data_IF_874784595178
#
_entry.id   IF_874784595178
#
_cell.length_a   1.000
_cell.length_b   1.000
_cell.length_c   1.000
_cell.angle_alpha   90.00
_cell.angle_beta   90.00
_cell.angle_gamma   90.00
#
_symmetry.space_group_name_H-M   'P 1'
#
loop_
_entity.id
_entity.type
_entity.pdbx_description
1 polymer ?
#
# COMPACT_ATOMS: atom_id res chain seq x y z
N UNK A 1 -3.47 20.55 32.35
CA UNK A 1 -3.05 20.40 30.87
C UNK A 1 -3.16 18.76 30.93
N UNK A 2 -3.91 17.73 30.25
CA UNK A 2 -3.96 16.59 29.87
C UNK A 2 -2.77 16.03 29.32
N UNK A 3 -2.15 15.29 29.93
CA UNK A 3 -1.04 14.61 29.37
C UNK A 3 -1.08 14.07 27.59
N UNK A 4 -0.61 14.68 26.95
CA UNK A 4 -0.66 14.60 25.35
C UNK A 4 -0.26 12.70 25.44
N UNK A 5 -1.58 11.75 24.78
CA UNK A 5 -1.34 10.51 25.13
C UNK A 5 0.60 9.86 23.66
N UNK A 6 1.33 9.75 24.10
CA UNK A 6 2.60 9.30 23.62
C UNK A 6 2.22 7.95 22.20
N UNK A 7 1.08 7.67 22.35
CA UNK A 7 0.84 6.61 21.82
C UNK A 7 -0.67 6.99 21.29
N UNK A 8 -1.40 7.16 20.19
CA UNK A 8 -2.84 6.92 19.62
C UNK A 8 -2.88 5.63 18.87
N UNK A 9 -3.80 4.92 18.79
CA UNK A 9 -4.37 3.70 17.87
C UNK A 9 -5.43 4.79 17.10
N UNK A 10 -5.08 4.99 15.98
CA UNK A 10 -6.71 5.45 14.66
C UNK A 10 -6.99 3.86 14.62
N UNK A 11 -8.46 3.38 14.86
CA UNK A 11 -9.31 2.13 14.41
C UNK A 11 -9.80 2.11 13.15
N UNK A 12 -10.05 1.95 12.19
CA UNK A 12 -10.97 1.82 11.14
C UNK A 12 -12.07 0.62 11.35
N UNK A 13 -12.79 0.33 12.38
CA UNK A 13 -13.99 -0.96 12.60
C UNK A 13 -14.47 -0.94 10.96
N UNK A 14 -14.45 -1.17 9.76
CA UNK A 14 -15.00 -1.43 8.92
C UNK A 14 -13.81 -2.43 7.91
N UNK A 15 -12.63 -2.48 8.34
CA UNK A 15 -11.46 -2.91 7.80
C UNK A 15 -11.27 -4.04 8.24
N UNK A 16 -11.04 -5.03 7.05
CA UNK A 16 -11.17 -6.35 6.96
C UNK A 16 -12.64 -6.67 7.38
N UNK A 17 -13.62 -6.83 6.52
CA UNK A 17 -15.30 -6.60 6.50
C UNK A 17 -15.57 -6.94 8.13
N UNK A 18 -14.95 -5.71 8.64
CA UNK A 18 -15.40 -5.66 10.38
C UNK A 18 -14.73 -6.68 11.56
N UNK A 19 -13.39 -7.03 10.66
CA UNK A 19 -12.41 -7.53 11.84
C UNK A 19 -11.68 -6.69 12.10
N UNK A 20 -11.35 -5.09 12.51
CA UNK A 20 -10.47 -4.74 12.76
C UNK A 20 -11.54 -3.96 14.21
N UNK A 21 -12.72 -3.98 14.04
CA UNK A 21 -13.59 -3.43 15.22
C UNK A 21 -13.64 -4.28 16.40
N UNK A 22 -13.74 -5.93 15.37
CA UNK A 22 -13.12 -7.02 16.77
C UNK A 22 -12.49 -7.07 17.60
N UNK A 23 -11.36 -6.43 16.78
CA UNK A 23 -9.91 -6.56 17.54
C UNK A 23 -9.57 -5.49 18.28
N UNK A 24 -10.46 -4.39 18.29
CA UNK A 24 -9.81 -3.07 19.33
C UNK A 24 -9.82 -3.75 20.94
N UNK A 25 -10.86 -4.05 21.47
CA UNK A 25 -10.64 -4.90 22.52
C UNK A 25 -9.30 -5.73 22.86
N UNK A 26 -8.52 -6.55 21.72
CA UNK A 26 -7.88 -7.08 21.66
C UNK A 26 -5.95 -6.34 21.82
N UNK A 27 -6.28 -4.97 21.41
CA UNK A 27 -5.57 -3.98 20.99
C UNK A 27 -4.93 -3.78 22.70
N UNK A 28 -5.78 -3.23 22.92
CA UNK A 28 -5.93 -1.69 24.33
C UNK A 28 -5.89 -3.04 25.58
N UNK A 29 -5.93 -4.26 25.57
CA UNK A 29 -5.78 -5.35 26.61
C UNK A 29 -4.16 -5.82 26.29
N UNK A 30 -3.66 -5.82 25.06
CA UNK A 30 -2.21 -5.81 24.75
C UNK A 30 -1.43 -5.09 25.15
N UNK A 31 -1.63 -4.05 24.89
CA UNK A 31 -1.33 -2.58 25.52
C UNK A 31 -1.29 -2.12 26.53
N UNK A 32 -2.18 -2.39 27.10
CA UNK A 32 -2.20 -2.34 28.58
C UNK A 32 -1.46 -3.64 29.80
N UNK A 33 -1.53 -4.70 29.32
CA UNK A 33 -0.90 -5.57 29.79
C UNK A 33 0.87 -5.57 29.67
N UNK A 34 1.34 -4.33 28.67
CA UNK A 34 2.73 -4.30 28.43
C UNK A 34 3.06 -2.99 28.94
N UNK A 35 2.04 -2.34 29.71
CA UNK A 35 2.38 -1.26 30.37
C UNK A 35 2.08 0.17 29.45
N UNK A 36 1.96 -0.13 28.20
CA UNK A 36 1.83 1.35 27.16
C UNK A 36 0.73 1.94 27.35
N UNK A 37 1.05 3.37 27.87
CA UNK A 37 0.13 4.52 27.95
C UNK A 37 -0.66 4.85 26.44
N UNK A 38 -1.90 4.49 26.24
CA UNK A 38 -2.62 4.93 25.03
C UNK A 38 -4.17 5.38 25.03
N UNK A 39 -4.35 6.26 24.07
CA UNK A 39 -5.80 6.56 23.53
C UNK A 39 -5.94 5.86 22.27
N UNK A 40 -7.30 5.80 22.04
CA UNK A 40 -7.72 4.95 20.90
C UNK A 40 -9.02 5.92 20.49
N UNK A 41 -8.69 5.88 19.44
CA UNK A 41 -9.67 6.88 18.09
C UNK A 41 -10.13 5.96 16.69
N UNK A 42 -11.68 5.83 17.11
CA UNK A 42 -12.45 5.04 16.21
C UNK A 42 -12.91 6.12 14.88
N UNK A 43 -12.39 5.49 13.73
CA UNK A 43 -13.04 6.57 12.63
C UNK A 43 -13.84 6.42 12.18
N UNK A 44 -15.15 7.03 11.52
CA UNK A 44 -16.45 6.87 11.15
C UNK A 44 -16.26 6.21 9.75
N UNK A 45 -15.04 7.15 8.93
CA UNK A 45 -14.63 6.67 7.42
C UNK A 45 -13.36 7.11 6.94
N UNK A 46 -13.23 6.63 5.42
CA UNK A 46 -11.26 6.85 5.44
C UNK A 46 -10.89 7.95 5.66
N UNK A 47 -11.86 8.94 5.47
CA UNK A 47 -10.93 10.50 4.96
C UNK A 47 -10.77 10.99 6.62
N UNK A 48 -11.52 10.19 7.40
CA UNK A 48 -11.17 10.24 9.08
C UNK A 48 -10.03 9.72 9.72
N UNK A 49 -9.64 8.61 9.24
CA UNK A 49 -8.81 7.99 9.48
C UNK A 49 -7.51 9.26 9.53
N UNK A 50 -7.41 9.59 8.12
CA UNK A 50 -6.64 10.65 7.98
C UNK A 50 -6.34 12.13 9.18
N UNK A 51 -7.52 12.54 9.12
CA UNK A 51 -7.81 13.84 9.65
C UNK A 51 -7.49 12.96 10.99
N UNK A 52 -8.47 12.23 12.06
CA UNK A 52 -7.76 11.66 13.07
C UNK A 52 -6.35 11.76 13.65
N UNK A 53 -5.33 10.34 12.26
CA UNK A 53 -4.06 10.97 12.48
C UNK A 53 -3.29 12.23 12.16
N UNK A 54 -3.41 13.07 11.83
CA UNK A 54 -3.11 14.18 12.01
C UNK A 54 -3.57 15.26 12.88
N UNK A 55 -4.54 14.99 13.60
CA UNK A 55 -4.59 15.71 14.84
C UNK A 55 -4.10 15.28 16.10
N UNK A 56 -4.10 13.82 15.83
CA UNK A 56 -3.23 13.29 16.75
C UNK A 56 -1.34 13.65 17.06
N UNK A 57 -0.82 14.00 15.73
CA UNK A 57 0.17 13.84 15.70
C UNK A 57 0.44 16.13 15.76
N UNK A 58 -0.13 16.64 15.13
CA UNK A 58 -0.33 17.84 15.23
C UNK A 58 -0.31 18.55 16.90
N UNK A 59 -1.57 17.56 18.19
CA UNK A 59 -1.28 17.59 19.51
C UNK A 59 -0.42 17.15 19.85
N UNK A 60 0.71 16.36 19.42
CA UNK A 60 2.37 16.40 19.98
C UNK A 60 2.54 14.66 20.39
N UNK A 61 1.38 14.42 19.68
CA UNK A 61 1.61 11.83 20.02
C UNK A 61 2.65 12.45 19.34
N UNK A 62 3.71 11.31 19.47
CA UNK A 62 4.75 10.99 18.79
C UNK A 62 4.36 9.61 18.27
N UNK A 63 3.74 9.07 18.31
CA UNK A 63 3.44 7.18 17.78
C UNK A 63 1.95 7.26 17.45
N UNK A 64 1.61 7.50 16.39
CA UNK A 64 0.56 6.83 15.59
C UNK A 64 0.30 4.98 14.81
N UNK A 65 -0.52 4.77 15.75
CA UNK A 65 -0.67 3.04 15.23
C UNK A 65 -2.02 3.07 14.80
N UNK A 66 -1.92 2.23 13.32
CA UNK A 66 -3.26 2.45 12.40
C UNK A 66 -3.68 0.76 12.71
N UNK A 67 -5.03 0.46 12.90
CA UNK A 67 -5.70 -0.53 12.94
C UNK A 67 -6.52 -0.61 12.29
N UNK A 68 -6.16 -1.61 10.89
CA UNK A 68 -7.09 -1.85 9.85
C UNK A 68 -6.08 -2.38 8.88
N UNK A 69 -6.45 -2.38 7.57
CA UNK A 69 -5.57 -3.09 6.47
C UNK A 69 -4.62 -1.71 5.62
N UNK A 70 -4.18 -2.11 4.44
CA UNK A 70 -3.45 -1.02 4.13
C UNK A 70 -3.88 0.17 3.16
N UNK A 71 -4.90 0.30 3.04
CA UNK A 71 -5.89 1.27 2.86
C UNK A 71 -5.66 2.29 4.26
N UNK A 72 -6.31 1.89 5.41
CA UNK A 72 -5.94 2.58 7.05
C UNK A 72 -4.80 3.30 6.64
N UNK A 73 -3.58 1.84 6.90
CA UNK A 73 -2.38 2.46 6.82
C UNK A 73 -1.51 3.99 6.34
N UNK A 74 -2.26 3.79 5.10
CA UNK A 74 -1.99 4.62 3.90
C UNK A 74 -2.46 5.61 4.08
N UNK A 75 -4.11 6.54 4.62
CA UNK A 75 -4.62 7.05 4.93
C UNK A 75 -3.53 7.97 6.41
N UNK A 76 -3.61 6.65 7.40
CA UNK A 76 -2.87 7.14 8.56
C UNK A 76 -1.25 8.18 8.39
N UNK A 77 -0.75 7.43 7.56
CA UNK A 77 0.55 7.62 6.56
C UNK A 77 0.40 9.17 6.46
N UNK A 78 -0.56 8.87 5.68
CA UNK A 78 -1.05 10.71 5.17
C UNK A 78 -1.18 11.86 5.97
N UNK A 79 -1.66 11.33 6.94
CA UNK A 79 -2.34 11.71 8.38
C UNK A 79 -1.21 12.79 8.61
N UNK A 80 -0.25 11.84 8.78
CA UNK A 80 1.47 12.14 9.93
C UNK A 80 1.93 12.99 9.18
N UNK A 81 1.91 12.74 7.78
CA UNK A 81 3.43 13.03 7.05
C UNK A 81 3.80 14.40 7.04
N UNK A 82 5.28 14.90 7.34
CA UNK A 82 6.03 15.90 7.76
C UNK A 82 5.37 16.84 9.23
N UNK A 83 4.48 15.35 10.25
CA UNK A 83 4.71 16.46 11.35
C UNK A 83 5.69 15.46 12.78
N UNK A 84 7.32 14.75 11.83
CA UNK A 84 7.57 13.95 12.77
C UNK A 84 7.01 13.10 13.56
N UNK A 85 5.57 12.98 13.57
CA UNK A 85 5.11 11.33 14.64
C UNK A 85 5.71 10.29 13.22
N UNK A 86 5.74 9.03 14.34
CA UNK A 86 5.80 8.07 14.11
C UNK A 86 4.93 7.31 13.74
N UNK A 87 4.57 6.44 12.24
CA UNK A 87 3.78 5.40 11.78
C UNK A 87 3.96 3.84 12.72
N UNK A 88 2.76 3.42 13.27
CA UNK A 88 2.83 2.02 13.16
C UNK A 88 1.62 0.94 12.59
N UNK A 89 1.98 0.13 12.07
CA UNK A 89 0.72 -1.04 11.52
C UNK A 89 0.27 -1.76 12.50
N UNK A 90 -1.23 -1.87 12.52
CA UNK A 90 -1.77 -2.92 13.28
C UNK A 90 -2.38 -3.71 12.42
N UNK A 91 -1.81 -4.84 11.87
CA UNK A 91 -2.55 -5.40 11.00
C UNK A 91 -4.13 -6.27 11.36
N UNK A 92 -5.28 -5.83 10.58
CA UNK A 92 -6.60 -6.40 10.93
C UNK A 92 -7.15 -6.68 9.52
N UNK A 93 -6.69 -5.95 8.62
CA UNK A 93 -7.51 -6.36 6.79
C UNK A 93 -7.33 -7.73 6.28
N UNK A 94 -7.42 -7.58 5.23
CA UNK A 94 -7.61 -9.06 4.43
C UNK A 94 -6.01 -9.26 4.13
N UNK A 95 -5.01 -8.20 3.28
CA UNK A 95 -4.17 -8.16 3.11
C UNK A 95 -2.43 -8.08 3.58
N UNK A 96 -2.50 -6.86 4.64
CA UNK A 96 -1.90 -6.32 5.63
C UNK A 96 -0.23 -6.64 4.79
N UNK A 97 0.05 -6.11 3.40
CA UNK A 97 0.93 -6.41 2.64
C UNK A 97 1.82 -5.36 3.00
N UNK A 98 1.57 -3.66 3.31
CA UNK A 98 2.86 -3.03 4.36
C UNK A 98 3.30 -3.64 5.12
N UNK A 99 1.97 -4.32 6.30
CA UNK A 99 2.71 -4.55 7.92
C UNK A 99 3.51 -5.68 7.46
N UNK A 100 3.25 -6.64 6.22
CA UNK A 100 4.54 -7.85 6.26
C UNK A 100 5.85 -7.27 6.18
N UNK A 101 5.91 -6.37 5.15
CA UNK A 101 7.00 -5.52 4.52
C UNK A 101 8.16 -5.46 6.17
N UNK A 102 7.36 -4.22 6.81
CA UNK A 102 7.95 -3.89 7.95
C UNK A 102 8.06 -4.93 9.41
N UNK A 103 7.78 -6.18 9.07
CA UNK A 103 7.65 -7.10 9.91
C UNK A 103 6.94 -7.44 11.45
N UNK A 104 5.87 -6.50 10.79
CA UNK A 104 4.65 -6.34 11.85
C UNK A 104 3.36 -7.22 11.16
N UNK A 105 3.40 -8.13 10.11
CA UNK A 105 2.60 -9.10 9.71
C UNK A 105 1.48 -9.81 10.65
N UNK A 106 2.12 -9.70 11.74
CA UNK A 106 0.89 -10.61 12.97
C UNK A 106 0.51 -9.27 13.82
N UNK A 107 -0.97 -9.53 14.56
CA UNK A 107 -1.29 -8.38 15.34
C UNK A 107 -0.52 -8.28 16.64
N UNK A 108 -0.38 -9.51 17.27
CA UNK A 108 0.28 -10.16 18.37
C UNK A 108 1.57 -9.74 18.12
N UNK A 109 2.41 -9.62 17.42
CA UNK A 109 3.85 -8.88 16.86
C UNK A 109 3.41 -7.53 16.97
N UNK A 110 3.08 -7.15 16.04
CA UNK A 110 2.61 -5.61 16.39
C UNK A 110 2.17 -4.77 17.61
N UNK A 111 1.51 -5.48 17.82
CA UNK A 111 1.23 -5.11 20.01
C UNK A 111 2.68 -4.95 20.31
N UNK A 112 3.31 -5.99 20.29
CA UNK A 112 4.84 -6.47 20.90
C UNK A 112 5.74 -5.09 20.41
N UNK A 113 5.81 -4.85 19.46
CA UNK A 113 6.75 -3.79 19.44
C UNK A 113 6.40 -2.59 20.04
N UNK A 114 5.32 -2.06 19.71
CA UNK A 114 4.46 -0.46 20.75
C UNK A 114 5.17 -0.83 22.23
N UNK A 115 5.40 -1.41 22.72
CA UNK A 115 6.29 -1.59 23.99
C UNK A 115 7.89 -0.99 24.38
N UNK A 116 8.38 -1.60 23.03
CA UNK A 116 9.98 -0.56 23.13
C UNK A 116 9.86 -0.39 21.03
N UNK A 117 9.42 0.41 20.65
CA UNK A 117 9.39 1.07 19.41
C UNK A 117 10.92 1.31 18.92
N UNK A 118 11.16 0.49 17.55
CA UNK A 118 12.54 0.77 17.36
C UNK A 118 11.85 1.09 15.42
N UNK A 119 12.15 2.54 15.02
CA UNK A 119 12.11 2.99 13.95
C UNK A 119 12.71 2.95 12.84
N UNK A 120 12.40 3.11 11.44
CA UNK A 120 13.57 3.36 10.46
C UNK A 120 12.49 4.06 9.77
N UNK A 121 13.42 5.03 8.90
CA UNK A 121 12.70 6.47 8.44
C UNK A 121 12.58 5.76 7.04
N UNK A 122 11.45 5.50 6.36
CA UNK A 122 10.91 5.24 5.33
C UNK A 122 11.09 5.91 3.91
N UNK A 123 10.64 5.29 2.63
CA UNK A 123 10.57 6.80 1.59
C UNK A 123 8.87 6.68 1.38
N UNK A 124 8.48 8.23 1.02
CA UNK A 124 7.21 7.95 0.76
C UNK A 124 7.27 8.12 -1.00
N UNK A 125 5.84 7.60 -1.44
CA UNK A 125 5.59 8.18 -2.97
C UNK A 125 5.00 9.17 -3.21
N UNK A 126 5.35 10.34 -3.70
CA UNK A 126 4.17 11.21 -4.30
C UNK A 126 3.51 10.83 -5.73
N UNK A 127 2.57 10.99 -5.73
CA UNK A 127 2.04 10.98 -7.00
C UNK A 127 1.05 12.35 -7.53
N UNK A 128 1.14 12.35 -8.58
CA UNK A 128 0.49 13.53 -8.86
C UNK A 128 -0.21 13.00 -10.60
N UNK A 129 -1.43 13.34 -10.53
CA UNK A 129 -2.48 13.02 -11.62
C UNK A 129 -3.14 14.20 -11.87
N UNK A 130 -3.21 14.58 -13.01
CA UNK A 130 -3.93 15.94 -13.18
C UNK A 130 -3.67 17.50 -11.93
N UNK A 131 -5.17 17.82 -11.17
CA UNK A 131 -4.71 18.51 -10.58
C UNK A 131 -4.73 17.44 -8.60
N UNK A 132 -4.76 16.60 -8.63
CA UNK A 132 -4.89 15.55 -7.48
C UNK A 132 -3.35 15.24 -7.34
N UNK A 133 -2.93 15.18 -6.27
CA UNK A 133 -1.72 14.96 -5.29
C UNK A 133 -1.68 14.37 -4.44
N UNK A 134 -1.37 13.23 -3.91
CA UNK A 134 -1.38 12.11 -2.84
C UNK A 134 0.04 11.62 -2.56
N UNK A 135 -0.12 10.51 -1.01
CA UNK A 135 1.05 10.27 -0.88
C UNK A 135 0.93 8.75 -0.91
N UNK A 136 1.34 7.98 -1.26
CA UNK A 136 1.43 6.45 -0.17
C UNK A 136 2.47 5.87 -0.63
N UNK A 137 2.97 4.79 0.20
CA UNK A 137 3.83 3.93 1.01
C UNK A 137 3.78 2.74 0.30
N UNK A 138 3.50 1.81 -0.47
CA UNK A 138 3.75 0.50 -0.75
C UNK A 138 3.47 0.34 -2.35
N UNK A 139 3.01 -0.03 -3.19
CA UNK A 139 2.52 0.23 -4.53
C UNK A 139 1.41 0.44 -5.28
N UNK A 140 1.69 1.45 -6.33
CA UNK A 140 0.66 1.93 -7.09
C UNK A 140 0.61 1.22 -8.39
N UNK A 141 -0.46 0.63 -8.85
CA UNK A 141 -0.68 0.27 -10.42
C UNK A 141 -1.40 1.16 -11.52
N UNK A 142 -0.91 0.78 -12.73
CA UNK A 142 -1.89 1.14 -13.76
C UNK A 142 -1.96 -0.09 -15.15
N UNK A 143 -3.39 -0.39 -14.86
CA UNK A 143 -3.86 -0.80 -16.37
C UNK A 143 -4.64 -2.63 -15.85
N UNK A 144 -4.16 -3.92 -15.92
CA UNK A 144 -5.11 -4.62 -15.36
C UNK A 144 -5.67 -4.48 -14.22
N UNK A 145 -4.66 -4.34 -13.33
CA UNK A 145 -5.13 -4.24 -11.83
C UNK A 145 -5.89 -3.26 -11.68
N UNK A 146 -5.72 -2.35 -11.94
CA UNK A 146 -6.85 -1.17 -11.84
C UNK A 146 -8.00 -1.78 -12.13
N UNK A 147 -8.02 -2.07 -13.86
CA UNK A 147 -9.75 -2.30 -14.20
C UNK A 147 -9.85 -3.75 -13.27
N UNK A 148 -8.90 -4.91 -12.68
CA UNK A 148 -9.82 -5.48 -11.55
C UNK A 148 -9.86 -4.86 -10.14
N UNK A 149 -9.52 -3.76 -9.63
CA UNK A 149 -10.03 -2.86 -8.88
C UNK A 149 -11.30 -2.45 -8.92
N UNK A 150 -11.60 -1.85 -10.11
CA UNK A 150 -12.89 -1.11 -10.90
C UNK A 150 -13.69 -2.11 -10.93
N UNK A 151 -13.52 -2.99 -11.36
CA UNK A 151 -14.24 -4.25 -11.21
C UNK A 151 -15.20 -4.96 -9.94
N UNK A 152 -14.18 -5.07 -9.06
CA UNK A 152 -14.20 -5.42 -7.69
C UNK A 152 -15.14 -4.82 -6.95
N UNK A 153 -14.42 -3.37 -7.24
CA UNK A 153 -15.62 -2.46 -6.28
C UNK A 153 -16.84 -2.22 -6.79
N UNK A 154 -17.43 -2.47 -8.44
CA UNK A 154 -18.44 -2.61 -8.80
C UNK A 154 -19.35 -3.42 -8.67
N UNK A 155 -18.76 -4.76 -8.49
CA UNK A 155 -19.81 -6.02 -8.27
C UNK A 155 -20.47 -5.67 -6.89
N UNK A 156 -22.08 -6.58 -7.14
CA UNK A 156 -22.97 -6.41 -6.35
C UNK A 156 -23.30 -7.88 -5.38
N UNK A 157 -22.09 -8.73 -6.30
CA UNK A 157 -22.19 -10.53 -5.53
C UNK A 157 -20.73 -10.21 -4.80
N UNK A 158 -20.83 -10.45 -3.84
CA UNK A 158 -19.59 -10.85 -2.66
C UNK A 158 -19.72 -12.02 -2.01
N UNK A 159 -18.72 -12.61 -2.99
CA UNK A 159 -18.39 -14.12 -2.66
C UNK A 159 -17.27 -14.26 -2.11
N UNK A 160 -16.78 -13.42 -0.65
CA UNK A 160 -16.00 -13.02 0.11
C UNK A 160 -14.76 -12.64 -0.60
N UNK A 161 -13.83 -11.85 -0.35
CA UNK A 161 -12.84 -10.88 -0.27
C UNK A 161 -11.91 -12.03 -2.00
N UNK A 162 -11.42 -12.76 -1.69
CA UNK A 162 -10.60 -13.55 -2.32
C UNK A 162 -11.52 -14.27 -3.31
N UNK A 163 -13.11 -14.55 -3.08
CA UNK A 163 -13.80 -14.91 -4.30
C UNK A 163 -13.84 -13.75 -5.49
N UNK A 164 -14.62 -12.58 -4.61
CA UNK A 164 -14.66 -11.26 -5.45
C UNK A 164 -13.52 -11.10 -6.09
N UNK A 165 -12.76 -11.29 -6.13
CA UNK A 165 -11.51 -10.72 -6.46
C UNK A 165 -10.90 -11.15 -7.72
N UNK A 166 -11.06 -12.83 -7.38
CA UNK A 166 -10.83 -13.73 -8.74
C UNK A 166 -12.06 -13.53 -9.73
N UNK A 167 -13.28 -13.68 -9.17
CA UNK A 167 -14.13 -13.40 -10.01
C UNK A 167 -14.13 -12.25 -10.56
N UNK A 168 -13.60 -10.94 -10.54
CA UNK A 168 -13.61 -9.49 -11.20
C UNK A 168 -12.17 -9.88 -12.17
N UNK A 169 -11.16 -10.62 -11.50
CA UNK A 169 -10.09 -10.42 -12.60
C UNK A 169 -10.26 -11.44 -14.05
N UNK A 170 -10.95 -12.36 -13.38
CA UNK A 170 -11.53 -13.46 -14.59
C UNK A 170 -12.65 -12.79 -15.62
N UNK A 171 -13.25 -11.66 -14.63
CA UNK A 171 -14.17 -11.01 -15.49
C UNK A 171 -13.78 -10.23 -16.49
N UNK A 172 -12.72 -8.90 -15.60
CA UNK A 172 -11.75 -8.38 -16.37
C UNK A 172 -10.55 -8.84 -17.49
N UNK A 173 -10.24 -9.79 -17.63
CA UNK A 173 -9.05 -10.15 -17.96
C UNK A 173 -9.97 -10.93 -19.27
N UNK A 174 -11.37 -11.26 -19.46
CA UNK A 174 -12.30 -11.72 -20.82
C UNK A 174 -12.17 -10.63 -21.43
N UNK A 175 -12.56 -9.62 -21.08
CA UNK A 175 -12.15 -8.17 -22.36
C UNK A 175 -11.15 -6.92 -22.16
N UNK A 176 -10.20 -7.33 -21.18
CA UNK A 176 -8.93 -6.67 -21.09
C UNK A 176 -8.82 -6.18 -22.31
N UNK A 177 -7.79 -5.35 -22.83
CA UNK A 177 -6.97 -5.23 -23.78
C UNK A 177 -5.35 -4.39 -23.43
N UNK A 178 -4.34 -4.75 -23.79
CA UNK A 178 -3.16 -3.85 -23.50
C UNK A 178 -3.33 -2.65 -23.66
N UNK A 179 -2.97 -1.48 -23.53
CA UNK A 179 -2.46 -0.18 -23.41
C UNK A 179 -1.25 -0.10 -23.86
N UNK A 180 -0.71 1.50 -24.71
CA UNK A 180 0.47 1.48 -25.43
C UNK A 180 0.51 2.45 -24.20
N UNK A 181 1.70 2.32 -23.63
CA UNK A 181 2.22 2.90 -22.65
C UNK A 181 3.71 3.94 -22.70
N UNK A 182 3.61 5.44 -22.92
CA UNK A 182 4.90 5.88 -22.52
C UNK A 182 5.05 6.00 -21.20
N UNK A 183 6.53 5.62 -21.06
CA UNK A 183 7.23 5.40 -19.42
C UNK A 183 8.76 5.99 -19.70
N UNK A 184 8.61 7.59 -18.73
CA UNK A 184 9.78 7.88 -18.47
C UNK A 184 10.69 7.90 -17.19
N UNK A 185 11.58 7.10 -17.04
CA UNK A 185 12.59 6.45 -15.72
C UNK A 185 13.53 7.50 -15.64
N UNK A 186 13.49 8.58 -14.69
CA UNK A 186 14.49 10.01 -14.94
C UNK A 186 14.83 10.60 -16.21
N UNK A 187 15.98 9.78 -16.69
CA UNK A 187 16.15 10.47 -18.55
C UNK A 187 15.35 9.19 -19.41
N UNK A 188 15.17 7.78 -18.92
CA UNK A 188 15.13 6.99 -19.94
C UNK A 188 13.44 6.64 -20.33
N UNK A 189 13.84 6.63 -21.69
CA UNK A 189 11.56 6.58 -22.15
C UNK A 189 12.18 5.76 -22.95
N UNK A 190 10.71 4.93 -22.26
CA UNK A 190 10.46 3.58 -22.54
C UNK A 190 9.05 3.95 -23.67
N UNK A 191 8.56 3.19 -24.65
CA UNK A 191 7.65 2.62 -25.71
C UNK A 191 7.17 1.32 -25.25
N UNK A 192 5.86 1.34 -24.78
CA UNK A 192 5.72 -0.22 -24.50
C UNK A 192 3.77 0.00 -24.37
N UNK A 193 3.52 -1.99 -25.26
CA UNK A 193 2.48 -2.06 -25.05
C UNK A 193 2.58 -3.27 -24.24
N UNK A 194 1.40 -3.00 -22.79
CA UNK A 194 1.78 -3.47 -21.42
C UNK A 194 0.70 -3.67 -21.01
N UNK A 195 0.57 -4.80 -20.14
CA UNK A 195 -0.65 -5.37 -19.56
C UNK A 195 -0.67 -4.50 -18.24
N UNK A 196 0.24 -4.07 -17.72
CA UNK A 196 0.07 -3.28 -16.37
C UNK A 196 1.61 -2.69 -16.26
N UNK A 197 1.79 -1.76 -15.55
CA UNK A 197 2.93 -1.31 -14.87
C UNK A 197 2.35 -0.88 -13.13
N UNK A 198 3.35 -1.32 -12.71
CA UNK A 198 3.30 -1.23 -11.27
C UNK A 198 4.83 -0.43 -10.71
N UNK A 199 4.42 0.27 -9.48
CA UNK A 199 5.54 1.20 -9.38
C UNK A 199 5.72 1.05 -7.84
N UNK A 200 6.68 1.46 -7.10
CA UNK A 200 6.76 1.26 -5.67
C UNK A 200 7.89 0.99 -5.04
N UNK A 201 7.61 0.94 -3.65
CA UNK A 201 8.98 1.06 -3.18
C UNK A 201 8.67 -0.70 -2.22
N UNK A 202 7.18 -0.94 -1.85
CA UNK A 202 7.27 -2.19 -1.02
C UNK A 202 7.27 -3.47 -2.07
N UNK A 203 7.25 -4.73 -1.85
CA UNK A 203 7.56 -5.89 -2.17
C UNK A 203 6.10 -6.27 -2.24
N UNK A 204 5.22 -6.23 -1.84
CA UNK A 204 4.01 -6.91 -1.95
C UNK A 204 2.53 -6.13 -1.97
N UNK A 205 1.61 -6.63 -2.76
CA UNK A 205 0.40 -6.16 -3.16
C UNK A 205 -0.85 -6.94 -3.11
N UNK A 206 -1.78 -6.80 -3.15
CA UNK A 206 -2.82 -7.58 -3.40
C UNK A 206 -3.05 -8.48 -2.48
N UNK A 207 -2.71 -8.75 -1.30
CA UNK A 207 -2.81 -9.83 -0.68
C UNK A 207 -1.75 -10.55 -0.19
N UNK A 208 -0.67 -10.43 -0.96
CA UNK A 208 0.71 -11.56 -0.72
C UNK A 208 1.01 -11.78 -2.04
N UNK A 209 0.83 -11.11 -3.12
CA UNK A 209 1.63 -11.25 -4.83
C UNK A 209 2.83 -10.49 -4.17
N UNK A 210 4.04 -11.19 -4.59
CA UNK A 210 5.21 -10.02 -4.95
C UNK A 210 5.82 -9.81 -5.75
N UNK A 211 5.26 -8.33 -6.40
CA UNK A 211 4.99 -8.12 -7.52
C UNK A 211 6.32 -7.22 -7.73
N UNK A 212 6.89 -6.68 -6.68
CA UNK A 212 8.38 -5.96 -6.59
C UNK A 212 9.50 -6.83 -5.87
N UNK A 213 9.73 -7.76 -5.62
CA UNK A 213 10.12 -8.91 -4.85
C UNK A 213 11.22 -8.45 -4.22
N UNK A 214 12.34 -6.92 -5.08
CA UNK A 214 13.05 -7.13 -4.74
C UNK A 214 13.53 -5.46 -4.12
N UNK A 215 12.13 -4.63 -4.34
CA UNK A 215 11.91 -3.73 -3.52
C UNK A 215 12.41 -3.14 -1.98
N UNK A 216 13.21 -2.41 -1.81
CA UNK A 216 13.43 -1.82 -0.73
C UNK A 216 13.07 -0.56 -0.09
N UNK A 217 12.14 -0.40 1.13
CA UNK A 217 11.40 0.90 1.01
C UNK A 217 11.93 2.04 1.58
N UNK A 218 13.43 1.91 1.75
CA UNK A 218 14.36 3.20 2.54
C UNK A 218 15.54 3.43 1.32
N UNK A 219 15.77 3.22 0.29
CA UNK A 219 16.83 3.36 -0.52
C UNK A 219 16.75 4.04 -1.17
N UNK A 220 15.95 5.09 -1.43
CA UNK A 220 15.61 6.44 -2.27
C UNK A 220 15.04 6.17 -3.30
N UNK A 221 14.55 4.84 -3.86
CA UNK A 221 14.36 4.51 -5.14
C UNK A 221 12.75 3.92 -5.16
N UNK A 222 12.43 4.16 -6.53
CA UNK A 222 11.08 3.52 -6.84
C UNK A 222 11.77 2.46 -7.63
N UNK A 223 10.83 0.99 -7.29
CA UNK A 223 10.83 -0.03 -8.36
C UNK A 223 9.37 0.42 -9.26
N UNK A 224 9.98 -0.04 -10.16
CA UNK A 224 9.39 -0.52 -11.33
C UNK A 224 8.72 -2.24 -11.72
N UNK A 225 7.75 -2.57 -12.13
CA UNK A 225 7.60 -3.71 -12.96
C UNK A 225 6.28 -3.38 -13.95
N UNK A 226 6.89 -3.57 -15.20
CA UNK A 226 6.12 -3.61 -16.90
C UNK A 226 5.77 -5.09 -17.32
N UNK A 227 4.71 -5.50 -16.85
CA UNK A 227 4.97 -6.78 -17.96
C UNK A 227 3.90 -5.83 -19.29
N UNK A 228 4.69 -6.70 -20.06
CA UNK A 228 4.35 -6.56 -21.77
C UNK A 228 2.99 -7.19 -21.93
N UNK A 229 2.21 -6.75 -23.22
CA UNK A 229 1.39 -7.44 -23.67
C UNK A 229 1.09 -9.04 -23.86
N UNK A 230 0.86 -9.33 -22.91
CA UNK A 230 0.53 -11.14 -23.27
C UNK A 230 -1.15 -11.54 -23.90
N UNK A 231 -0.55 -12.58 -24.70
CA UNK A 231 -2.25 -13.43 -24.55
C UNK A 231 -2.71 -13.33 -23.75
N UNK A 232 -4.34 -13.71 -23.23
CA UNK A 232 -4.94 -13.72 -22.12
C UNK A 232 -4.69 -15.55 -21.52
N UNK A 233 -3.92 -16.17 -22.36
CA UNK A 233 -3.62 -17.56 -21.79
C UNK A 233 -2.21 -17.74 -21.08
N UNK A 234 -1.63 -16.97 -21.99
CA UNK A 234 -0.10 -16.52 -21.16
C UNK A 234 -0.05 -15.97 -19.79
N UNK A 235 -0.70 -14.90 -20.08
CA UNK A 235 -0.87 -14.40 -18.50
C UNK A 235 -1.60 -15.25 -17.99
N UNK A 236 -2.83 -15.95 -17.20
CA UNK A 236 -2.78 -16.67 -16.89
C UNK A 236 -1.95 -17.99 -16.13
N UNK A 237 -1.34 -18.34 -17.07
CA UNK A 237 -0.19 -19.27 -16.77
C UNK A 237 1.38 -18.13 -16.03
N UNK A 238 1.51 -16.99 -16.36
CA UNK A 238 2.72 -16.31 -15.80
C UNK A 238 1.96 -16.31 -14.55
N UNK A 239 0.64 -15.88 -14.12
CA UNK A 239 0.20 -14.95 -13.16
C UNK A 239 0.68 -15.57 -11.49
N UNK A 240 0.44 -16.98 -11.67
CA UNK A 240 0.92 -17.70 -10.27
C UNK A 240 2.22 -17.26 -9.62
N UNK A 241 3.29 -16.85 -10.84
CA UNK A 241 4.61 -16.81 -10.54
C UNK A 241 4.60 -15.67 -9.64
N UNK A 242 4.05 -14.54 -10.01
CA UNK A 242 3.79 -13.60 -8.87
C UNK A 242 3.97 -13.76 -7.40
N UNK A 243 3.22 -14.60 -7.03
CA UNK A 243 3.27 -15.20 -5.46
C UNK A 243 4.44 -15.41 -4.90
N UNK A 244 5.49 -16.02 -5.60
CA UNK A 244 6.73 -16.38 -5.50
C UNK A 244 7.87 -15.25 -6.00
N UNK A 245 7.30 -14.12 -6.56
CA UNK A 245 7.90 -13.11 -7.66
C UNK A 245 9.00 -13.96 -8.79
N UNK A 246 8.68 -15.23 -9.14
CA UNK A 246 9.40 -15.63 -9.84
C UNK A 246 9.13 -15.27 -11.56
N UNK A 247 7.80 -14.37 -11.52
CA UNK A 247 7.43 -13.48 -13.14
C UNK A 247 8.68 -12.63 -13.40
N UNK A 248 9.64 -12.26 -12.47
CA UNK A 248 10.35 -11.33 -12.71
C UNK A 248 11.90 -11.92 -13.77
N UNK A 249 11.45 -13.52 -14.08
CA UNK A 249 12.35 -14.08 -15.02
C UNK A 249 11.91 -14.57 -16.29
N UNK A 250 10.52 -14.13 -16.47
CA UNK A 250 9.70 -14.27 -17.51
C UNK A 250 10.16 -12.89 -18.42
N UNK A 251 10.41 -13.10 -20.27
CA UNK A 251 10.86 -12.16 -20.91
C UNK A 251 10.26 -11.09 -21.08
N UNK A 252 8.86 -11.44 -21.00
CA UNK A 252 7.73 -10.30 -21.44
C UNK A 252 7.75 -9.20 -19.77
N UNK A 253 8.56 -9.53 -18.82
CA UNK A 253 8.51 -8.46 -17.63
C UNK A 253 9.49 -7.76 -17.67
N UNK A 254 9.66 -6.62 -17.21
CA UNK A 254 11.06 -5.65 -17.31
C UNK A 254 10.61 -4.85 -15.85
N UNK A 255 11.85 -4.97 -15.10
CA UNK A 255 12.22 -4.59 -13.96
C UNK A 255 13.06 -3.34 -14.02
N UNK A 256 12.45 -2.34 -13.94
CA UNK A 256 13.67 -0.89 -13.63
C UNK A 256 13.27 -0.05 -12.11
N UNK A 257 14.78 0.36 -11.89
CA UNK A 257 14.45 1.46 -10.63
C UNK A 257 14.79 3.00 -11.15
N UNK A 258 14.30 3.77 -10.28
CA UNK A 258 14.42 4.99 -10.55
C UNK A 258 13.83 6.20 -9.63
N UNK A 259 14.12 7.41 -9.75
CA UNK A 259 13.83 8.26 -8.39
C UNK A 259 12.80 9.14 -9.15
N UNK A 260 12.35 9.44 -10.49
CA UNK A 260 10.96 9.79 -11.16
C UNK A 260 10.28 9.27 -11.86
N UNK A 261 9.16 9.24 -12.01
CA UNK A 261 8.34 7.91 -13.12
C UNK A 261 7.35 9.00 -13.44
N UNK A 262 7.52 9.18 -15.62
CA UNK A 262 6.34 9.30 -15.26
C UNK A 262 5.95 8.67 -16.18
N UNK A 263 4.32 8.60 -16.06
CA UNK A 263 3.35 7.36 -17.07
C UNK A 263 2.23 7.72 -17.43
N UNK A 264 2.23 7.68 -19.48
CA UNK A 264 1.42 8.30 -20.18
C UNK A 264 0.80 7.07 -20.70
N UNK A 265 -0.17 7.22 -21.09
CA UNK A 265 -0.99 5.84 -21.60
C UNK A 265 -1.82 6.58 -23.21
N UNK A 266 -2.32 5.23 -24.05
CA UNK A 266 -2.91 6.18 -25.11
C UNK A 266 -4.48 6.02 -25.34
N UNK A 267 -4.75 5.73 -23.98
CA UNK A 267 -6.26 5.76 -23.85
C UNK A 267 -6.18 5.86 -22.16
N UNK A 268 -7.84 5.85 -21.72
CA UNK A 268 -7.95 6.59 -20.28
C UNK A 268 -7.51 5.23 -19.67
N UNK A 269 -6.31 5.29 -18.28
CA UNK A 269 -6.19 4.00 -17.53
C UNK A 269 -6.06 4.63 -16.19
N UNK A 270 -6.57 4.43 -15.10
CA UNK A 270 -6.81 4.90 -13.58
C UNK A 270 -5.99 4.13 -13.25
N UNK A 271 -5.26 4.97 -11.80
CA UNK A 271 -4.12 4.31 -11.29
C UNK A 271 -4.59 4.45 -9.69
N UNK A 272 -4.12 3.53 -9.22
CA UNK A 272 -4.91 3.02 -7.81
C UNK A 272 -3.58 2.86 -7.07
N UNK A 273 -3.30 3.48 -6.28
CA UNK A 273 -2.05 3.75 -5.14
C UNK A 273 -2.63 2.91 -3.68
N UNK A 274 -1.81 1.72 -3.01
CA UNK A 274 -2.49 1.12 -1.48
C UNK A 274 -3.74 0.92 -2.06
N UNK A 275 -4.37 0.56 -3.01
CA UNK A 275 -5.61 -0.11 -3.27
C UNK A 275 -6.66 1.30 -3.24
N UNK A 276 -6.30 2.65 -2.90
CA UNK A 276 -6.96 3.88 -3.47
C UNK A 276 -7.12 4.64 -4.87
N UNK A 277 -8.26 4.99 -5.31
CA UNK A 277 -8.48 5.28 -6.57
C UNK A 277 -7.96 6.51 -6.02
N UNK A 278 -6.59 7.44 -7.50
CA UNK A 278 -5.95 8.41 -7.57
C UNK A 278 -6.33 9.20 -8.40
N UNK A 279 -6.63 8.70 -9.80
CA UNK A 279 -6.62 9.40 -10.71
C UNK A 279 -6.42 8.84 -12.22
N UNK A 280 -7.24 9.68 -13.11
CA UNK A 280 -5.90 8.75 -14.66
C UNK A 280 -4.78 8.86 -14.86
N UNK A 281 -4.35 8.35 -15.93
CA UNK A 281 -3.08 8.82 -16.05
C UNK A 281 -3.51 10.17 -17.76
N UNK A 282 -2.07 11.25 -17.58
CA UNK A 282 -1.48 11.04 -17.17
C UNK A 282 -0.94 10.91 -15.76
N UNK A 283 0.22 10.38 -15.29
CA UNK A 283 1.13 10.55 -13.35
C UNK A 283 2.58 10.50 -13.84
N UNK A 284 2.50 11.72 -12.56
CA UNK A 284 4.04 11.31 -12.29
C UNK A 284 4.11 10.56 -10.73
N UNK A 285 5.42 9.94 -10.50
CA UNK A 285 5.52 10.04 -9.43
C UNK A 285 7.11 9.95 -8.76
N UNK A 286 7.33 10.45 -7.81
CA UNK A 286 8.59 11.34 -7.10
C UNK A 286 8.93 10.55 -5.67
N UNK A 287 10.11 10.04 -5.82
CA UNK A 287 10.51 9.25 -4.66
C UNK A 287 10.94 10.65 -3.54
N UNK A 288 9.95 10.28 -1.88
CA UNK A 288 10.82 10.87 -1.21
C UNK A 288 11.38 10.43 0.20
N UNK A 289 12.42 10.41 -0.20
CA UNK A 289 13.48 9.53 0.60
C UNK A 289 13.46 9.62 2.28
N UNK A 290 13.26 8.88 2.78
CA UNK A 290 13.17 9.16 4.76
C UNK A 290 12.36 9.83 4.98
N UNK A 291 11.33 9.81 4.25
CA UNK A 291 9.99 10.96 4.69
C UNK A 291 8.93 10.93 5.92
N UNK A 292 8.88 9.47 6.53
CA UNK A 292 8.14 8.56 7.11
C UNK A 292 8.65 8.17 7.68
N UNK A 293 9.30 7.99 9.68
CA UNK A 293 9.57 7.05 10.75
C UNK A 293 8.44 6.07 10.99
N UNK A 294 8.83 4.71 10.57
CA UNK A 294 7.72 3.88 10.93
C UNK A 294 8.47 2.91 11.92
N UNK A 295 7.68 2.25 12.62
CA UNK A 295 7.87 1.27 13.80
C UNK A 295 8.48 -0.35 12.86
N UNK A 296 9.39 -0.74 13.12
CA UNK A 296 9.45 -2.01 12.08
C UNK A 296 9.53 -3.13 13.08
N UNK A 297 10.15 -4.25 12.67
CA UNK A 297 10.12 -5.62 13.58
C UNK A 297 11.24 -6.28 12.87
N UNK A 298 11.72 -7.06 14.06
CA UNK A 298 13.00 -7.31 13.54
C UNK A 298 13.28 -8.37 12.27
N UNK A 299 11.74 -9.02 11.64
CA UNK A 299 12.13 -9.89 10.89
C UNK A 299 11.39 -8.53 9.65
N UNK A 300 11.64 -7.76 9.43
CA UNK A 300 11.33 -6.46 8.13
C UNK A 300 12.15 -6.88 6.82
N UNK A 301 11.40 -7.14 6.12
CA UNK A 301 11.93 -7.77 4.48
C UNK A 301 12.51 -6.60 3.72
N UNK A 302 11.30 -5.57 3.80
CA UNK A 302 11.63 -4.54 2.84
C UNK A 302 12.52 -3.31 3.42
N UNK A 303 13.44 -3.27 4.29
CA UNK A 303 13.76 -2.22 4.94
C UNK A 303 15.55 -2.69 5.11
N UNK A 304 16.39 -2.02 4.82
CA UNK A 304 17.81 -1.73 5.14
C UNK A 304 18.19 -1.26 6.41
#
# INVERSE_FOLDING_TARGET
MADTPTLVVVANPTAGHGKAGKLIGKVTSGLRRLGVAHEIRVSESGPDVERIAREAAEGGTKLVAALGGDGTVSLAANGILGTGAALAALPAGTGDDFAKGIGAGKLDTAIGLLAAPKTVDLDVIEITTGSARRSFVNIAGAGFDSEVNETANGMTIKLGATGTYVAALVKTLSRFAPASFVITIDDERIEVDAMLVEIGSGRWTGGGMRVLPDAVMNDGLLDLCIVRALSKTAFLRAFPRVFTGSHTTHPKVTMRTGTRVEVEANRRVLVYADGELVGPLPAIFEIRPGALPVVVGPDAKGVR
#
